data_IF_985562618169
#
_entry.id   IF_985562618169
#
_cell.length_a   1.000
_cell.length_b   1.000
_cell.length_c   1.000
_cell.angle_alpha   90.00
_cell.angle_beta   90.00
_cell.angle_gamma   90.00
#
_symmetry.space_group_name_H-M   'P 1'
#
loop_
_entity.id
_entity.type
_entity.pdbx_description
1 polymer ?
#
# COMPACT_ATOMS: atom_id res chain seq x y z
N UNK A 1 13.85 -10.91 6.73
CA UNK A 1 14.08 -9.90 5.53
C UNK A 1 13.83 -8.76 5.01
N UNK A 2 14.67 -7.97 4.40
CA UNK A 2 14.40 -6.57 3.51
C UNK A 2 13.37 -6.23 1.93
N UNK A 3 12.52 -5.82 1.87
CA UNK A 3 12.04 -5.61 0.51
C UNK A 3 12.05 -4.02 0.09
N UNK A 4 11.99 -4.49 -1.00
CA UNK A 4 12.49 -3.06 -1.87
C UNK A 4 11.26 -2.51 -2.32
N UNK A 5 10.43 -1.41 -2.27
CA UNK A 5 9.18 -0.71 -3.20
C UNK A 5 9.50 0.66 -2.99
N UNK A 6 8.80 1.40 -4.27
CA UNK A 6 8.70 2.30 -4.51
C UNK A 6 7.46 3.41 -3.90
N UNK A 7 7.55 4.53 -3.94
CA UNK A 7 6.55 5.50 -3.66
C UNK A 7 6.70 6.67 -4.46
N UNK A 8 5.13 6.65 -4.97
CA UNK A 8 5.25 8.79 -5.17
C UNK A 8 5.86 9.28 -4.26
N UNK A 9 6.19 10.81 -4.54
CA UNK A 9 6.09 11.82 -3.39
C UNK A 9 5.43 11.98 -2.57
N UNK A 10 4.20 12.21 -2.98
CA UNK A 10 3.39 12.74 -1.57
C UNK A 10 2.80 11.46 -0.74
N UNK A 11 2.84 9.93 -1.23
CA UNK A 11 2.58 9.25 -0.12
C UNK A 11 4.09 8.68 0.68
N UNK A 12 4.99 9.00 -0.29
CA UNK A 12 5.95 8.82 0.80
C UNK A 12 5.98 9.56 1.70
N UNK A 13 5.97 11.00 1.71
CA UNK A 13 5.89 11.90 3.02
C UNK A 13 4.91 11.67 3.68
N UNK A 14 3.94 11.46 3.24
CA UNK A 14 2.63 10.90 4.12
C UNK A 14 3.09 9.42 5.18
N UNK A 15 3.90 8.35 4.48
CA UNK A 15 4.28 7.23 5.05
C UNK A 15 5.59 7.92 6.22
N UNK A 16 5.99 8.74 5.95
CA UNK A 16 7.78 9.56 6.60
C UNK A 16 6.84 10.21 8.02
N UNK A 17 5.94 10.92 7.71
CA UNK A 17 5.32 11.78 8.94
C UNK A 17 3.96 10.99 9.55
N UNK A 18 3.51 9.40 9.72
CA UNK A 18 2.85 8.80 10.04
C UNK A 18 1.57 9.22 9.97
N UNK A 19 1.16 9.65 9.10
CA UNK A 19 -0.16 9.50 8.14
C UNK A 19 -0.59 8.56 7.66
N UNK A 20 0.24 7.77 6.85
CA UNK A 20 -0.28 6.91 6.40
C UNK A 20 0.06 5.93 7.17
N UNK A 21 -0.17 4.67 7.39
CA UNK A 21 0.20 3.76 8.13
C UNK A 21 0.35 1.94 7.64
N UNK A 22 -1.08 2.33 6.49
CA UNK A 22 -1.18 0.91 5.78
C UNK A 22 -0.54 1.09 3.98
N UNK A 23 0.00 0.42 3.59
CA UNK A 23 0.43 0.15 2.02
C UNK A 23 -0.62 -1.23 1.30
N UNK A 24 -1.35 -0.68 0.36
CA UNK A 24 -2.42 -1.53 -0.71
C UNK A 24 -1.76 -1.50 -2.02
N UNK A 25 -1.47 -2.78 -2.16
CA UNK A 25 -0.87 -3.20 -3.61
C UNK A 25 -1.60 -4.72 -3.66
N UNK A 26 -1.38 -4.94 -5.31
CA UNK A 26 -1.53 -6.41 -5.86
C UNK A 26 -0.70 -7.75 -4.84
N UNK A 27 -1.95 -8.28 -4.54
CA UNK A 27 -0.86 -9.61 -3.58
C UNK A 27 0.00 -10.82 -4.86
N UNK A 28 0.73 -9.54 -5.53
CA UNK A 28 1.71 -10.43 -6.63
C UNK A 28 2.79 -11.67 -6.09
N UNK A 29 3.86 -12.25 -7.08
CA UNK A 29 4.78 -13.05 -6.38
C UNK A 29 5.89 -12.20 -5.68
N UNK A 30 5.77 -11.05 -5.71
CA UNK A 30 6.75 -10.13 -4.93
C UNK A 30 6.55 -10.28 -4.11
N UNK A 31 5.14 -9.56 -3.66
CA UNK A 31 4.24 -9.07 -1.93
C UNK A 31 3.90 -10.92 -1.37
N UNK A 32 4.17 -11.70 -2.03
CA UNK A 32 3.67 -13.00 -1.46
C UNK A 32 5.03 -13.46 -0.68
N UNK A 33 6.16 -12.89 -0.82
CA UNK A 33 7.25 -13.06 -0.03
C UNK A 33 7.47 -12.45 1.55
N UNK A 34 6.45 -11.64 1.21
CA UNK A 34 6.82 -10.10 2.59
C UNK A 34 5.58 -11.20 3.81
N UNK A 35 6.43 -11.55 4.63
CA UNK A 35 5.93 -12.03 6.30
C UNK A 35 6.03 -10.86 7.42
N UNK A 36 5.07 -10.72 8.02
CA UNK A 36 4.63 -10.35 9.47
C UNK A 36 6.44 -10.16 10.07
N UNK A 37 7.13 -9.20 10.39
CA UNK A 37 8.07 -8.68 10.94
C UNK A 37 9.54 -8.35 9.89
N UNK A 38 8.76 -8.35 8.50
CA UNK A 38 10.25 -7.89 7.59
C UNK A 38 10.32 -6.48 7.63
N UNK A 39 10.96 -6.45 7.14
CA UNK A 39 11.20 -4.74 6.62
C UNK A 39 10.83 -4.35 5.34
N UNK A 40 10.72 -2.87 5.17
CA UNK A 40 10.50 -2.74 3.55
C UNK A 40 11.38 -1.17 3.64
N UNK A 41 11.83 -1.16 2.67
CA UNK A 41 12.85 -0.23 2.39
C UNK A 41 11.91 0.59 0.99
N UNK A 42 11.16 2.26 1.30
CA UNK A 42 10.42 2.84 0.83
C UNK A 42 11.83 3.70 -0.01
N UNK A 43 11.23 3.73 -1.36
CA UNK A 43 12.26 4.74 -2.09
C UNK A 43 11.27 5.84 -2.68
N UNK A 44 11.87 7.06 -2.33
CA UNK A 44 10.87 8.33 -3.12
C UNK A 44 11.23 8.42 -4.43
N UNK A 45 9.75 7.99 -5.32
CA UNK A 45 10.14 8.54 -7.04
C UNK A 45 10.13 10.33 -7.02
N UNK A 46 10.74 10.66 -7.72
CA UNK A 46 10.80 10.06 -9.50
C UNK A 46 12.87 9.80 -8.88
N UNK A 47 13.38 9.96 -8.29
CA UNK A 47 14.94 10.46 -8.40
C UNK A 47 15.29 8.95 -7.05
N UNK A 48 14.49 8.51 -6.47
CA UNK A 48 15.38 6.98 -5.30
C UNK A 48 16.33 7.65 -4.78
N UNK A 49 16.54 8.97 -4.18
CA UNK A 49 17.78 9.39 -3.61
C UNK A 49 16.83 9.34 -2.15
N UNK A 50 15.98 9.48 -1.44
CA UNK A 50 15.13 9.42 -0.14
C UNK A 50 15.04 8.14 -0.04
N UNK A 51 15.07 7.35 1.35
CA UNK A 51 14.18 6.47 2.08
C UNK A 51 14.10 6.41 3.02
N UNK A 52 12.95 5.13 3.01
CA UNK A 52 12.14 5.21 4.71
C UNK A 52 12.21 3.52 5.10
N UNK A 53 12.83 3.24 6.28
CA UNK A 53 12.14 2.08 6.46
C UNK A 53 11.49 1.58 7.74
N UNK A 54 10.31 0.38 6.97
CA UNK A 54 9.27 0.72 8.20
C UNK A 54 9.21 -1.44 8.44
N UNK A 55 8.34 -1.61 9.35
CA UNK A 55 8.49 -2.89 9.61
C UNK A 55 6.75 -3.15 9.30
N UNK A 56 6.50 -4.43 8.84
CA UNK A 56 5.39 -5.09 8.69
C UNK A 56 4.52 -5.86 10.09
N UNK A 57 3.98 -5.33 10.38
CA UNK A 57 2.89 -5.59 11.41
C UNK A 57 1.73 -6.50 11.56
N UNK A 58 1.47 -6.14 9.72
CA UNK A 58 -0.15 -7.21 9.83
C UNK A 58 -0.14 -7.29 8.01
N UNK A 59 -0.56 -8.23 7.90
CA UNK A 59 -0.85 -8.67 6.22
C UNK A 59 -2.21 -8.96 6.43
N UNK A 60 -3.03 -8.21 5.49
CA UNK A 60 -4.36 -8.89 4.54
C UNK A 60 -4.38 -9.18 3.71
N UNK A 61 -5.08 -9.94 2.96
CA UNK A 61 -5.68 -10.32 1.82
C UNK A 61 -7.07 -10.47 1.51
N UNK A 62 -7.43 -9.63 0.81
CA UNK A 62 -8.79 -9.64 -0.40
C UNK A 62 -8.74 -10.52 -1.29
N UNK A 63 -9.93 -10.17 -1.80
CA UNK A 63 -10.34 -10.78 -3.63
C UNK A 63 -10.37 -10.01 -4.26
N UNK A 64 -10.42 -8.57 -3.86
CA UNK A 64 -10.74 -7.29 -4.80
C UNK A 64 -10.66 -5.96 -3.84
N UNK A 65 -10.60 -5.05 -4.75
CA UNK A 65 -10.18 -3.52 -4.14
C UNK A 65 -11.75 -2.96 -3.32
N UNK A 66 -12.72 -3.48 -4.00
CA UNK A 66 -13.48 -2.86 -2.85
C UNK A 66 -13.55 -3.63 -1.05
N UNK A 67 -13.68 -4.80 -1.21
CA UNK A 67 -13.45 -5.63 0.34
C UNK A 67 -11.81 -4.66 0.65
N UNK A 68 -10.63 -4.68 -0.22
CA UNK A 68 -9.24 -4.17 0.60
C UNK A 68 -9.17 -2.82 1.06
N UNK A 69 -10.64 -2.32 0.23
CA UNK A 69 -10.55 -0.40 0.99
C UNK A 69 -11.29 -0.27 2.03
N UNK A 70 -12.85 -1.48 2.48
CA UNK A 70 -13.38 -1.24 3.13
C UNK A 70 -13.30 -1.56 4.42
N UNK A 71 -12.30 -2.04 4.93
CA UNK A 71 -11.99 -2.08 6.46
C UNK A 71 -11.48 -0.93 7.01
N UNK A 72 -10.69 -0.28 6.47
CA UNK A 72 -10.23 0.54 7.08
C UNK A 72 -10.48 2.24 5.91
N UNK A 73 -11.15 1.98 5.86
CA UNK A 73 -12.02 3.27 4.58
C UNK A 73 -12.27 4.54 5.72
N UNK A 74 -12.89 4.65 7.00
CA UNK A 74 -13.12 5.51 7.33
C UNK A 74 -11.64 6.08 8.13
N UNK A 75 -10.38 5.41 7.89
CA UNK A 75 -9.51 5.74 8.66
C UNK A 75 -8.60 6.08 7.64
N UNK A 76 -8.53 5.31 6.66
CA UNK A 76 -7.43 5.74 5.41
C UNK A 76 -8.01 6.54 4.36
N UNK A 77 -9.42 6.51 3.80
CA UNK A 77 -9.88 7.45 2.49
C UNK A 77 -11.22 8.33 3.01
N UNK A 78 -11.77 8.07 3.88
CA UNK A 78 -12.37 9.09 3.96
C UNK A 78 -12.19 10.52 4.22
N UNK A 79 -11.14 11.28 4.39
CA UNK A 79 -10.88 12.13 4.48
C UNK A 79 -10.80 12.74 3.42
N UNK A 80 -10.28 11.98 1.66
CA UNK A 80 -10.24 12.24 0.43
C UNK A 80 -11.09 11.48 -0.38
N UNK A 81 -12.13 11.20 0.08
CA UNK A 81 -12.79 10.17 -1.27
C UNK A 81 -14.33 10.05 -0.35
N UNK A 82 -15.28 10.33 -1.05
CA UNK A 82 -17.19 10.22 -0.39
C UNK A 82 -16.88 8.57 -0.15
N UNK A 83 -17.08 7.79 -0.77
CA UNK A 83 -16.94 6.34 -1.48
C UNK A 83 -16.37 5.72 -1.67
N UNK A 84 -16.38 4.02 -1.42
CA UNK A 84 -15.10 3.50 -1.45
C UNK A 84 -15.25 2.89 -2.96
N UNK A 85 -16.11 3.53 -3.56
CA UNK A 85 -16.16 3.67 -5.02
C UNK A 85 -14.91 4.12 -5.65
N UNK A 86 -15.27 5.16 -4.89
CA UNK A 86 -14.24 6.41 -5.68
C UNK A 86 -12.82 6.07 -5.40
N UNK A 87 -12.60 5.36 -4.02
CA UNK A 87 -11.09 4.69 -4.17
C UNK A 87 -10.83 3.57 -5.40
N UNK A 88 -11.82 2.83 -5.63
CA UNK A 88 -11.44 1.98 -6.31
C UNK A 88 -11.52 2.34 -7.54
N UNK A 89 -12.40 3.78 -8.24
CA UNK A 89 -12.15 4.26 -9.71
C UNK A 89 -10.65 5.01 -9.59
N UNK A 90 -10.10 5.54 -8.23
CA UNK A 90 -8.67 6.11 -8.20
C UNK A 90 -7.62 4.99 -8.55
N UNK A 91 -7.72 4.08 -7.97
CA UNK A 91 -6.76 3.16 -8.34
C UNK A 91 -6.92 2.40 -9.95
N UNK A 92 -7.89 2.39 -10.93
CA UNK A 92 -7.82 2.03 -12.06
C UNK A 92 -7.04 3.31 -12.66
N UNK A 93 -7.47 4.57 -12.56
CA UNK A 93 -7.63 5.61 -13.23
C UNK A 93 -5.52 5.77 -12.91
N UNK A 94 -4.77 5.05 -11.83
CA UNK A 94 -3.50 5.92 -11.98
C UNK A 94 -2.69 4.90 -11.22
N UNK A 95 -2.95 3.82 -10.86
CA UNK A 95 -2.14 2.46 -10.25
C UNK A 95 -2.13 1.13 -10.84
N UNK A 96 -3.32 0.26 -11.08
CA UNK A 96 -3.31 -0.81 -11.67
C UNK A 96 -4.46 -0.44 -13.14
N UNK A 97 -3.98 -1.51 -14.21
CA UNK A 97 -5.07 -1.63 -15.13
C UNK A 97 -6.06 -3.05 -14.44
N UNK A 98 -7.15 -3.15 -14.96
CA UNK A 98 -8.28 -4.40 -14.52
C UNK A 98 -8.01 -5.40 -14.96
N UNK A 99 -7.31 -5.70 -15.85
CA UNK A 99 -6.27 -7.10 -16.71
C UNK A 99 -5.57 -7.38 -15.43
N UNK A 100 -4.44 -6.60 -15.05
CA UNK A 100 -3.39 -6.57 -13.93
C UNK A 100 -3.94 -6.79 -12.49
N UNK A 101 -5.04 -6.27 -12.20
CA UNK A 101 -5.77 -6.51 -11.05
C UNK A 101 -6.78 -7.51 -10.78
N UNK A 102 -6.93 -8.56 -11.97
CA UNK A 102 -7.87 -9.62 -11.94
C UNK A 102 -7.09 -10.57 -11.76
N UNK A 103 -5.71 -10.66 -12.02
CA UNK A 103 -4.56 -11.25 -11.95
C UNK A 103 -4.34 -12.05 -10.36
N UNK A 104 -4.56 -10.98 -9.79
CA UNK A 104 -3.84 -11.15 -8.30
C UNK A 104 -4.87 -10.85 -7.17
N UNK A 105 -4.80 -11.30 -5.85
CA UNK A 105 -5.68 -10.97 -5.09
C UNK A 105 -4.47 -9.73 -4.42
N UNK A 106 -5.25 -8.48 -2.94
CA UNK A 106 -4.87 -8.11 -2.87
C UNK A 106 -4.33 -7.80 -1.59
N UNK A 107 -3.69 -6.95 -1.14
CA UNK A 107 -3.00 -6.94 0.18
C UNK A 107 -3.04 -5.67 0.64
N UNK A 108 -3.25 -5.68 2.32
CA UNK A 108 -2.99 -4.58 2.81
C UNK A 108 -2.54 -4.58 3.92
N UNK A 109 -1.09 -4.20 4.18
CA UNK A 109 0.60 -4.26 4.64
C UNK A 109 0.30 -2.93 5.41
N UNK A 110 0.16 -3.60 6.69
CA UNK A 110 0.13 -2.18 8.25
C UNK A 110 1.95 -2.38 8.51
N UNK A 111 2.07 -1.03 8.90
CA UNK A 111 3.28 -0.77 8.77
C UNK A 111 3.30 0.27 10.04
N UNK A 112 4.89 -0.15 10.60
CA UNK A 112 5.48 1.10 11.84
C UNK A 112 6.67 1.41 11.58
N UNK A 113 7.21 2.66 11.76
CA UNK A 113 8.71 2.93 11.85
C UNK A 113 9.84 1.65 12.33
N UNK A 114 10.17 1.65 11.48
CA UNK A 114 11.46 0.39 11.99
C UNK A 114 12.58 1.16 12.99
N UNK A 115 12.75 1.08 14.29
CA UNK A 115 13.68 1.42 15.20
C UNK A 115 15.15 1.35 15.00
#
# INVERSE_FOLDING_TARGET
>A
MEHIMKLYSREFELLKTGLKVREYRLYDEKRKLIKVKDTIKFLKLPNLDEEYIVEVTNIEIFKDWYSCYKKYFDIDFKENYKTIDDVVKDTYNGYYTKEESNKYDKVVLTLKKSS
#
